data_IF_567313128580
#
_entry.id   IF_567313128580
#
_cell.length_a   1.000
_cell.length_b   1.000
_cell.length_c   1.000
_cell.angle_alpha   90.00
_cell.angle_beta   90.00
_cell.angle_gamma   90.00
#
_symmetry.space_group_name_H-M   'P 1'
#
loop_
_entity.id
_entity.type
_entity.pdbx_description
1 polymer ?
#
# COMPACT_ATOMS: atom_id res chain seq x y z
N UNK A 1 -54.92 -44.59 5.40
CA UNK A 1 -53.92 -44.33 4.80
C UNK A 1 -52.91 -43.37 4.31
N UNK A 2 -52.69 -42.90 5.04
CA UNK A 2 -51.68 -41.02 4.52
C UNK A 2 -50.79 -41.79 3.55
N UNK A 3 -50.97 -40.66 2.52
CA UNK A 3 -49.93 -40.12 0.91
C UNK A 3 -48.63 -40.09 1.47
N UNK A 4 -47.29 -40.62 2.14
CA UNK A 4 -46.38 -40.32 2.76
C UNK A 4 -46.17 -39.16 1.57
N UNK A 5 -45.52 -37.61 2.00
CA UNK A 5 -45.11 -36.58 1.06
C UNK A 5 -43.90 -37.14 0.35
N UNK A 6 -43.54 -37.15 -0.58
CA UNK A 6 -42.48 -37.44 -1.49
C UNK A 6 -41.40 -36.37 -0.98
N UNK A 7 -40.42 -37.06 -0.68
CA UNK A 7 -39.43 -36.40 -0.43
C UNK A 7 -38.39 -36.03 -1.73
N UNK A 8 -38.40 -34.51 -1.94
CA UNK A 8 -37.50 -33.45 -2.39
C UNK A 8 -36.25 -33.80 -1.83
N UNK A 9 -35.55 -35.09 -1.72
CA UNK A 9 -34.23 -35.03 -1.84
C UNK A 9 -33.29 -34.70 -2.34
N UNK A 10 -31.95 -33.86 -2.37
CA UNK A 10 -30.94 -33.51 -3.13
C UNK A 10 -30.98 -32.55 -3.96
N UNK A 11 -31.88 -31.29 -4.04
CA UNK A 11 -31.16 -29.63 -4.48
C UNK A 11 -30.02 -29.50 -3.72
N UNK A 12 -28.86 -29.01 -4.34
CA UNK A 12 -27.79 -28.25 -3.78
C UNK A 12 -28.15 -26.79 -2.87
N UNK A 13 -27.56 -26.71 -1.74
CA UNK A 13 -28.14 -25.09 -1.45
C UNK A 13 -28.10 -24.32 -2.52
N UNK A 14 -27.03 -24.11 -3.43
CA UNK A 14 -26.95 -23.15 -4.74
C UNK A 14 -28.27 -23.43 -5.43
N UNK A 15 -28.46 -24.18 -5.87
CA UNK A 15 -29.42 -24.78 -6.64
C UNK A 15 -31.17 -24.66 -6.17
N UNK A 16 -31.11 -24.25 -4.85
CA UNK A 16 -32.22 -24.02 -3.52
C UNK A 16 -32.38 -22.22 -3.85
N UNK A 17 -31.23 -21.70 -3.47
CA UNK A 17 -31.12 -20.33 -3.45
C UNK A 17 -31.55 -19.82 -5.33
N UNK A 18 -31.05 -20.42 -6.15
CA UNK A 18 -31.41 -20.15 -7.76
C UNK A 18 -33.10 -20.34 -7.39
N UNK A 19 -33.19 -21.84 -7.24
CA UNK A 19 -34.91 -21.91 -6.97
C UNK A 19 -35.77 -20.75 -6.54
N UNK A 20 -35.39 -19.91 -5.55
CA UNK A 20 -35.61 -19.05 -4.83
C UNK A 20 -35.97 -18.07 -5.25
N UNK A 21 -34.58 -17.18 -6.06
CA UNK A 21 -34.94 -16.09 -6.80
C UNK A 21 -35.46 -16.12 -8.01
N UNK A 22 -35.48 -17.48 -8.63
CA UNK A 22 -36.26 -17.35 -9.66
C UNK A 22 -38.04 -17.99 -9.53
N UNK A 23 -38.24 -18.37 -8.19
CA UNK A 23 -39.86 -18.18 -7.62
C UNK A 23 -40.31 -16.90 -7.46
N UNK A 24 -39.18 -15.89 -6.45
CA UNK A 24 -39.56 -15.13 -6.77
C UNK A 24 -39.78 -13.42 -7.80
N UNK A 25 -39.33 -14.20 -9.35
CA UNK A 25 -39.60 -13.82 -10.43
C UNK A 25 -40.64 -14.18 -10.77
N UNK A 26 -40.69 -15.62 -10.69
CA UNK A 26 -42.07 -15.97 -11.42
C UNK A 26 -43.85 -15.83 -10.51
N UNK A 27 -43.39 -15.67 -9.39
CA UNK A 27 -44.28 -15.06 -8.65
C UNK A 27 -44.73 -13.61 -8.68
N UNK A 28 -45.04 -13.04 -9.54
CA UNK A 28 -44.95 -11.45 -9.72
C UNK A 28 -45.41 -10.75 -8.61
N UNK A 29 -46.96 -11.17 -8.10
CA UNK A 29 -47.64 -11.16 -7.01
C UNK A 29 -47.36 -10.82 -5.47
N UNK A 30 -46.54 -12.05 -5.14
CA UNK A 30 -45.71 -12.29 -4.38
C UNK A 30 -46.75 -12.76 -3.18
N UNK A 31 -47.42 -13.41 -3.73
CA UNK A 31 -48.89 -14.59 -3.41
C UNK A 31 -48.16 -15.93 -2.61
N UNK A 32 -46.94 -16.09 -2.74
CA UNK A 32 -46.59 -17.73 -2.59
C UNK A 32 -46.67 -18.50 -3.67
N UNK A 33 -47.92 -18.52 -4.62
CA UNK A 33 -48.14 -19.24 -5.62
C UNK A 33 -48.05 -18.34 -7.02
N UNK A 34 -47.27 -19.71 -8.13
CA UNK A 34 -47.35 -19.59 -9.38
C UNK A 34 -48.67 -19.62 -10.03
N UNK A 35 -49.35 -18.96 -10.58
CA UNK A 35 -50.97 -19.35 -11.00
C UNK A 35 -50.48 -19.94 -12.68
N UNK A 36 -51.32 -19.90 -13.66
CA UNK A 36 -51.34 -20.66 -14.52
C UNK A 36 -51.01 -19.48 -15.51
N UNK A 37 -51.02 -17.98 -15.10
CA UNK A 37 -51.00 -16.92 -15.64
C UNK A 37 -49.41 -16.70 -15.91
N UNK A 38 -48.93 -16.70 -14.25
CA UNK A 38 -47.70 -16.41 -14.22
C UNK A 38 -46.49 -17.36 -14.54
N UNK A 39 -46.80 -18.68 -14.91
CA UNK A 39 -46.24 -19.54 -15.19
C UNK A 39 -45.91 -19.07 -16.86
N UNK A 40 -47.06 -19.05 -17.47
CA UNK A 40 -46.93 -18.12 -19.00
C UNK A 40 -45.95 -17.07 -19.12
N UNK A 41 -46.23 -16.18 -18.48
CA UNK A 41 -45.70 -15.36 -18.51
C UNK A 41 -43.67 -15.47 -18.46
N UNK A 42 -43.53 -16.25 -17.04
CA UNK A 42 -42.17 -16.65 -16.83
C UNK A 42 -41.94 -17.45 -17.96
N UNK A 43 -42.30 -18.65 -18.46
CA UNK A 43 -41.52 -19.52 -19.43
C UNK A 43 -41.32 -18.97 -20.98
N UNK A 44 -42.34 -17.57 -21.38
CA UNK A 44 -41.87 -16.77 -22.09
C UNK A 44 -40.93 -16.15 -22.11
N UNK A 45 -40.08 -16.32 -21.54
CA UNK A 45 -38.91 -15.06 -21.25
C UNK A 45 -37.66 -16.43 -21.66
N UNK A 46 -38.25 -17.53 -21.33
CA UNK A 46 -36.77 -18.67 -22.49
C UNK A 46 -36.89 -19.06 -23.72
N UNK A 47 -37.87 -18.17 -24.44
CA UNK A 47 -37.39 -17.91 -26.02
C UNK A 47 -38.14 -19.52 -26.62
N UNK A 48 -38.38 -20.36 -25.96
CA UNK A 48 -39.62 -21.31 -26.80
C UNK A 48 -40.76 -20.98 -27.14
N UNK A 49 -41.09 -21.64 -28.00
CA UNK A 49 -42.15 -21.55 -29.16
C UNK A 49 -43.30 -21.64 -28.47
N UNK A 50 -44.35 -20.98 -28.54
CA UNK A 50 -45.52 -21.26 -27.97
C UNK A 50 -46.19 -22.59 -27.99
N UNK A 51 -45.94 -23.08 -29.18
CA UNK A 51 -46.29 -25.09 -29.47
C UNK A 51 -45.80 -25.44 -28.56
N UNK A 52 -44.30 -25.25 -27.71
CA UNK A 52 -43.23 -26.01 -27.09
C UNK A 52 -43.90 -25.96 -25.70
N UNK A 53 -44.05 -24.62 -25.00
CA UNK A 53 -44.49 -23.65 -23.74
C UNK A 53 -45.97 -24.66 -23.40
N UNK A 54 -46.69 -25.12 -24.67
CA UNK A 54 -48.11 -25.75 -24.64
C UNK A 54 -48.00 -27.15 -24.12
N UNK A 55 -47.05 -27.39 -24.45
CA UNK A 55 -46.75 -28.57 -24.62
C UNK A 55 -46.13 -29.10 -23.22
N UNK A 56 -45.42 -28.46 -22.73
CA UNK A 56 -44.31 -27.98 -21.36
C UNK A 56 -45.65 -28.00 -20.43
N UNK A 57 -46.56 -27.06 -20.34
CA UNK A 57 -47.60 -26.91 -19.44
C UNK A 57 -48.69 -28.02 -19.95
N UNK A 58 -48.79 -28.41 -20.83
CA UNK A 58 -50.15 -29.42 -20.91
C UNK A 58 -49.63 -30.25 -20.35
N UNK A 59 -48.30 -31.44 -20.19
CA UNK A 59 -47.50 -32.12 -19.43
C UNK A 59 -47.54 -32.01 -18.07
N UNK A 60 -47.43 -31.02 -17.13
CA UNK A 60 -47.46 -30.38 -15.76
C UNK A 60 -48.84 -30.25 -15.51
N UNK A 61 -50.17 -29.77 -16.14
CA UNK A 61 -51.28 -29.47 -15.85
C UNK A 61 -52.11 -31.39 -16.02
N UNK A 62 -51.88 -31.99 -16.37
CA UNK A 62 -52.43 -33.30 -16.72
C UNK A 62 -52.46 -34.42 -15.85
N UNK A 63 -51.38 -33.89 -14.56
CA UNK A 63 -51.14 -34.60 -13.78
C UNK A 63 -50.05 -36.22 -13.85
N UNK A 64 -49.81 -36.58 -15.30
CA UNK A 64 -49.46 -37.70 -15.30
C UNK A 64 -48.02 -37.73 -15.03
N UNK A 65 -47.73 -39.31 -14.42
CA UNK A 65 -46.39 -39.11 -13.99
C UNK A 65 -45.42 -39.37 -15.51
N UNK A 66 -44.11 -38.64 -14.91
CA UNK A 66 -42.91 -38.56 -15.95
C UNK A 66 -42.03 -39.83 -16.17
N UNK A 67 -42.83 -41.05 -17.26
CA UNK A 67 -42.28 -42.12 -16.89
C UNK A 67 -40.88 -42.21 -17.72
N UNK A 68 -39.67 -43.17 -17.50
CA UNK A 68 -38.74 -43.16 -18.10
C UNK A 68 -38.54 -43.48 -19.23
N UNK A 69 -39.64 -43.38 -20.04
CA UNK A 69 -39.23 -43.98 -21.84
C UNK A 69 -39.46 -42.43 -22.81
N UNK A 70 -40.03 -41.19 -21.64
CA UNK A 70 -40.13 -39.94 -22.39
C UNK A 70 -38.66 -39.60 -21.84
N UNK A 71 -37.57 -40.12 -21.22
CA UNK A 71 -36.68 -39.33 -20.78
C UNK A 71 -35.42 -39.93 -21.75
N UNK A 72 -35.63 -41.15 -22.64
CA UNK A 72 -34.80 -41.73 -23.37
C UNK A 72 -34.50 -41.34 -25.08
N UNK A 73 -35.05 -40.30 -24.98
CA UNK A 73 -34.95 -38.73 -25.71
C UNK A 73 -33.74 -38.59 -25.56
N UNK A 74 -32.53 -39.01 -25.75
CA UNK A 74 -30.69 -38.75 -25.09
C UNK A 74 -31.20 -36.89 -24.78
N UNK A 75 -31.48 -36.18 -24.24
CA UNK A 75 -31.02 -34.61 -23.77
C UNK A 75 -30.01 -34.99 -22.96
N UNK A 76 -28.88 -34.34 -23.06
CA UNK A 76 -27.74 -34.54 -22.51
C UNK A 76 -27.42 -33.37 -21.11
N UNK A 77 -28.44 -33.78 -20.21
CA UNK A 77 -28.20 -32.82 -19.31
C UNK A 77 -27.21 -32.26 -18.22
N UNK A 78 -26.16 -33.01 -18.41
CA UNK A 78 -24.59 -32.37 -17.96
C UNK A 78 -24.18 -31.41 -18.76
N UNK A 79 -24.42 -31.09 -19.74
CA UNK A 79 -23.89 -30.28 -20.84
C UNK A 79 -25.18 -28.85 -21.31
N UNK A 80 -25.73 -28.84 -20.69
CA UNK A 80 -26.96 -27.50 -20.50
C UNK A 80 -26.05 -26.49 -19.93
N UNK A 81 -25.70 -25.63 -20.36
CA UNK A 81 -24.94 -24.28 -20.13
C UNK A 81 -26.69 -23.11 -19.74
N UNK A 82 -26.52 -22.58 -18.85
CA UNK A 82 -27.58 -21.75 -18.32
C UNK A 82 -27.67 -20.67 -19.30
N UNK A 83 -28.79 -19.81 -19.67
CA UNK A 83 -29.01 -19.27 -20.59
C UNK A 83 -27.57 -17.72 -20.73
N UNK A 84 -26.93 -17.61 -21.34
CA UNK A 84 -26.30 -16.66 -20.98
C UNK A 84 -26.92 -15.16 -20.77
N UNK A 85 -26.99 -14.33 -19.93
CA UNK A 85 -28.19 -13.09 -19.75
C UNK A 85 -27.28 -11.54 -19.71
N UNK A 86 -26.99 -11.87 -21.37
CA UNK A 86 -26.27 -10.95 -22.15
C UNK A 86 -27.12 -9.36 -21.76
N UNK A 87 -27.44 -8.56 -21.51
CA UNK A 87 -28.13 -7.01 -21.56
C UNK A 87 -28.46 -6.71 -20.12
N UNK A 88 -29.04 -7.78 -18.86
CA UNK A 88 -29.70 -7.00 -17.91
C UNK A 88 -29.11 -6.10 -17.51
N UNK A 89 -27.93 -6.24 -17.00
CA UNK A 89 -26.71 -5.56 -16.41
C UNK A 89 -27.32 -3.51 -16.85
N UNK A 90 -27.31 -3.68 -18.31
CA UNK A 90 -27.63 -1.99 -18.83
C UNK A 90 -28.93 -1.34 -18.30
N UNK A 91 -29.85 -2.74 -17.61
CA UNK A 91 -30.69 -1.45 -16.89
C UNK A 91 -30.67 -1.08 -15.34
N UNK A 92 -29.97 -2.13 -14.29
CA UNK A 92 -29.41 -1.65 -13.41
C UNK A 92 -28.73 -0.56 -12.77
N UNK A 93 -27.83 -0.14 -14.47
CA UNK A 93 -27.41 0.85 -14.54
C UNK A 93 -27.96 2.29 -14.25
N UNK A 94 -29.10 2.58 -14.35
CA UNK A 94 -30.09 3.72 -13.97
C UNK A 94 -30.39 3.82 -12.87
N UNK A 95 -30.25 3.25 -11.83
CA UNK A 95 -30.78 3.69 -10.49
C UNK A 95 -29.72 4.75 -9.89
N UNK A 96 -30.06 6.03 -9.55
CA UNK A 96 -29.12 7.04 -8.97
C UNK A 96 -28.46 6.83 -7.76
N UNK A 97 -29.42 5.91 -7.03
CA UNK A 97 -28.71 5.79 -5.32
C UNK A 97 -28.29 4.83 -4.98
N UNK A 98 -26.84 4.90 -4.37
CA UNK A 98 -25.68 3.74 -4.02
C UNK A 98 -26.81 3.71 -2.55
N UNK A 99 -27.18 2.16 -2.41
CA UNK A 99 -27.49 1.95 -0.90
C UNK A 99 -26.33 1.23 -0.13
N UNK A 100 -24.76 0.51 -1.09
CA UNK A 100 -23.88 -0.09 0.39
C UNK A 100 -22.70 0.69 -0.78
N UNK A 101 -21.66 -0.08 -0.35
CA UNK A 101 -20.11 -0.11 -0.61
C UNK A 101 -20.05 -0.94 -1.91
N UNK A 102 -20.76 -2.46 -1.34
CA UNK A 102 -20.53 -3.56 -2.79
C UNK A 102 -21.58 -2.57 -3.81
N UNK A 103 -22.49 -1.87 -4.21
CA UNK A 103 -23.07 -1.36 -5.18
C UNK A 103 -22.47 -0.36 -5.49
N UNK A 104 -21.92 0.62 -4.90
CA UNK A 104 -21.02 1.23 -5.21
C UNK A 104 -19.60 1.32 -6.46
N UNK A 105 -19.25 0.16 -5.65
CA UNK A 105 -17.96 -0.80 -6.39
C UNK A 105 -18.31 -1.51 -7.48
N UNK A 106 -19.62 -2.15 -7.34
CA UNK A 106 -20.30 -3.46 -8.92
C UNK A 106 -20.75 -1.61 -10.13
N UNK A 107 -20.71 -0.89 -9.75
CA UNK A 107 -21.25 0.62 -10.22
C UNK A 107 -19.87 1.42 -10.77
N UNK A 108 -18.92 1.13 -10.02
CA UNK A 108 -17.47 1.55 -10.66
C UNK A 108 -17.21 1.14 -11.46
N UNK A 109 -17.03 -0.55 -11.46
CA UNK A 109 -16.56 -1.36 -12.47
C UNK A 109 -17.18 -1.45 -13.40
N UNK A 110 -18.65 -1.48 -13.48
CA UNK A 110 -19.27 -1.36 -14.69
C UNK A 110 -19.17 -0.53 -15.44
N UNK A 111 -19.30 1.05 -14.86
CA UNK A 111 -19.44 2.01 -15.64
C UNK A 111 -18.23 2.66 -16.42
N UNK A 112 -17.02 1.82 -15.53
CA UNK A 112 -15.52 2.46 -15.56
C UNK A 112 -14.37 1.26 -16.32
N UNK A 113 -14.13 0.60 -15.06
CA UNK A 113 -13.34 -0.94 -15.27
C UNK A 113 -13.46 -1.82 -16.16
N UNK A 114 -15.08 -2.18 -16.32
CA UNK A 114 -15.54 -2.93 -17.45
C UNK A 114 -15.03 -2.50 -18.82
N UNK A 115 -14.99 -1.31 -19.15
CA UNK A 115 -15.23 -1.03 -20.39
C UNK A 115 -13.67 -1.26 -21.27
N UNK A 116 -12.67 -0.77 -19.64
CA UNK A 116 -11.11 -0.59 -20.18
C UNK A 116 -10.84 -2.18 -20.75
N UNK A 117 -11.52 -3.18 -19.51
CA UNK A 117 -10.97 -4.00 -19.63
C UNK A 117 -11.30 -5.47 -20.53
N UNK A 118 -12.86 -5.11 -20.96
CA UNK A 118 -13.09 -5.41 -22.39
C UNK A 118 -12.27 -4.66 -23.77
N UNK A 119 -12.12 -3.49 -23.90
CA UNK A 119 -11.35 -2.46 -24.85
C UNK A 119 -9.76 -3.30 -25.21
N UNK A 120 -8.79 -3.94 -23.83
CA UNK A 120 -7.85 -4.26 -24.10
C UNK A 120 -7.56 -6.08 -23.50
N UNK A 121 -9.02 -6.69 -23.91
CA UNK A 121 -8.69 -8.06 -23.84
C UNK A 121 -8.85 -8.59 -22.04
N UNK A 122 -8.49 -7.78 -21.19
CA UNK A 122 -7.68 -8.13 -20.24
C UNK A 122 -8.78 -9.70 -19.98
N UNK A 123 -9.73 -10.17 -20.09
CA UNK A 123 -9.93 -11.56 -19.28
C UNK A 123 -9.45 -12.53 -20.91
N UNK A 124 -8.89 -12.67 -21.40
CA UNK A 124 -8.20 -13.38 -22.66
C UNK A 124 -6.82 -14.07 -21.73
N UNK A 125 -6.19 -12.86 -20.56
CA UNK A 125 -4.85 -13.13 -20.63
C UNK A 125 -4.81 -12.66 -19.00
N UNK A 126 -5.66 -12.56 -18.21
CA UNK A 126 -5.64 -12.33 -16.60
C UNK A 126 -6.49 -12.91 -15.76
N UNK A 127 -7.70 -12.40 -15.68
CA UNK A 127 -8.79 -12.36 -15.30
C UNK A 127 -10.26 -12.60 -15.52
N UNK A 128 -11.18 -13.76 -15.63
CA UNK A 128 -12.50 -13.26 -16.36
C UNK A 128 -13.16 -11.75 -15.89
N UNK A 129 -13.97 -11.43 -16.42
CA UNK A 129 -14.93 -10.17 -15.86
C UNK A 129 -15.57 -10.66 -14.36
N UNK A 130 -15.74 -9.36 -13.57
CA UNK A 130 -16.45 -9.26 -12.35
C UNK A 130 -17.78 -9.61 -12.56
N UNK A 131 -18.37 -10.52 -11.82
CA UNK A 131 -19.45 -10.81 -12.00
C UNK A 131 -20.55 -10.22 -10.70
N UNK A 132 -21.86 -10.07 -10.58
CA UNK A 132 -22.51 -9.74 -9.27
C UNK A 132 -22.06 -10.34 -8.28
N UNK A 133 -22.01 -11.57 -8.11
CA UNK A 133 -21.48 -12.30 -7.21
C UNK A 133 -20.10 -12.13 -6.49
N UNK A 134 -19.47 -12.02 -7.44
CA UNK A 134 -17.63 -11.41 -6.74
C UNK A 134 -18.12 -10.25 -5.89
N UNK A 135 -18.58 -9.02 -6.30
CA UNK A 135 -19.12 -8.35 -4.70
C UNK A 135 -20.10 -8.78 -4.03
N UNK A 136 -20.54 -9.64 -4.11
CA UNK A 136 -21.64 -10.49 -3.13
C UNK A 136 -21.04 -11.59 -1.94
N UNK A 137 -19.94 -11.85 -2.66
CA UNK A 137 -19.00 -13.12 -1.94
C UNK A 137 -18.66 -12.60 -0.48
N UNK A 138 -18.96 -13.28 0.67
CA UNK A 138 -18.31 -13.28 1.47
C UNK A 138 -16.41 -13.31 1.73
N UNK A 139 -16.07 -12.62 2.87
CA UNK A 139 -14.32 -12.50 2.90
C UNK A 139 -14.21 -14.26 2.83
N UNK A 140 -13.10 -14.97 2.62
CA UNK A 140 -12.77 -16.07 3.20
C UNK A 140 -11.16 -15.60 4.30
N UNK A 141 -11.35 -15.87 5.60
CA UNK A 141 -10.15 -15.65 6.53
C UNK A 141 -9.32 -16.40 6.36
N UNK A 142 -8.04 -15.94 5.65
CA UNK A 142 -6.94 -16.73 5.69
C UNK A 142 -5.87 -16.04 7.04
N UNK A 143 -6.19 -17.29 8.05
CA UNK A 143 -5.04 -16.98 9.55
C UNK A 143 -3.58 -18.08 9.08
N UNK A 144 -2.93 -17.45 8.80
CA UNK A 144 -1.71 -18.67 9.03
C UNK A 144 -0.97 -18.67 10.29
N UNK A 145 -0.21 -19.54 11.22
CA UNK A 145 0.59 -19.50 11.98
C UNK A 145 2.18 -18.78 11.42
N UNK A 146 3.09 -18.21 12.49
CA UNK A 146 4.38 -17.33 12.41
C UNK A 146 5.34 -18.22 11.60
N UNK A 147 6.22 -17.51 11.35
CA UNK A 147 6.56 -16.08 11.89
C UNK A 147 6.21 -14.38 11.71
N UNK A 148 5.92 -14.09 12.43
CA UNK A 148 5.17 -12.34 12.63
C UNK A 148 5.38 -11.36 11.96
N UNK A 149 4.76 -10.95 11.06
CA UNK A 149 4.61 -9.45 10.49
C UNK A 149 5.73 -9.87 9.52
N UNK A 150 4.96 -10.29 7.68
CA UNK A 150 5.27 -10.46 6.75
C UNK A 150 4.94 -8.91 6.40
N UNK A 151 4.29 -7.79 7.01
CA UNK A 151 3.45 -6.71 6.38
C UNK A 151 3.97 -5.18 6.94
N UNK A 152 3.72 -4.60 6.39
CA UNK A 152 4.21 -2.90 6.44
C UNK A 152 2.90 -2.75 7.61
N UNK A 153 2.64 -2.68 8.86
CA UNK A 153 1.73 -2.20 9.71
C UNK A 153 1.86 -1.12 10.03
N UNK A 154 0.95 0.06 9.45
CA UNK A 154 0.25 1.44 9.98
C UNK A 154 -0.64 1.67 11.48
N UNK A 155 -0.24 1.76 12.65
CA UNK A 155 -0.67 1.61 14.32
C UNK A 155 -1.04 3.45 13.86
N UNK A 156 -2.33 3.24 13.94
CA UNK A 156 -2.66 5.29 13.64
C UNK A 156 -3.96 5.74 14.46
N UNK A 157 -4.18 6.79 15.07
CA UNK A 157 -5.40 7.31 15.64
C UNK A 157 -6.80 7.03 14.93
N UNK A 158 -7.54 6.40 15.32
CA UNK A 158 -8.82 6.30 14.62
C UNK A 158 -10.13 5.88 15.78
N UNK A 159 -11.51 6.37 15.05
CA UNK A 159 -12.67 6.76 16.03
C UNK A 159 -12.99 4.80 16.82
N UNK A 160 -12.58 3.76 16.02
CA UNK A 160 -12.89 2.32 16.40
C UNK A 160 -11.57 1.73 16.07
N UNK A 161 -11.34 0.07 16.68
CA UNK A 161 -10.81 -0.74 16.21
C UNK A 161 -10.76 -1.16 15.58
N UNK A 162 -9.73 -0.78 14.17
CA UNK A 162 -10.22 -1.43 12.97
C UNK A 162 -8.94 -1.93 12.50
N UNK A 163 -8.67 -3.19 11.22
CA UNK A 163 -7.84 -3.14 10.23
C UNK A 163 -8.33 -2.61 9.29
N UNK A 164 -7.51 -2.02 8.11
CA UNK A 164 -7.63 -1.50 7.07
C UNK A 164 -6.72 -2.40 6.13
N UNK A 165 -7.13 -2.79 4.81
CA UNK A 165 -5.88 -3.41 3.84
C UNK A 165 -5.50 -2.32 3.41
N UNK A 166 -4.34 -2.06 2.67
CA UNK A 166 -3.42 -1.46 2.11
C UNK A 166 -3.65 -0.96 0.83
N UNK A 167 -4.63 -1.51 -0.05
CA UNK A 167 -5.51 -1.49 -1.03
C UNK A 167 -6.43 0.21 -1.10
N UNK A 168 -6.92 -0.61 0.25
CA UNK A 168 -8.10 0.55 0.83
C UNK A 168 -7.67 1.84 1.11
N UNK A 169 -6.54 1.86 1.83
CA UNK A 169 -5.41 3.14 2.46
C UNK A 169 -5.27 3.34 1.70
N UNK A 170 -4.50 3.07 1.10
CA UNK A 170 -4.11 3.94 -0.63
C UNK A 170 -4.60 4.62 -1.32
N UNK A 171 -6.14 4.37 -1.46
CA UNK A 171 -7.45 5.67 -2.15
C UNK A 171 -7.98 6.38 -0.77
N UNK A 172 -7.81 6.56 0.09
CA UNK A 172 -8.19 7.75 0.91
C UNK A 172 -7.47 8.71 0.89
N UNK A 173 -8.12 10.15 0.65
CA UNK A 173 -7.81 11.20 0.54
C UNK A 173 -6.86 11.95 2.01
N UNK A 174 -7.74 11.16 3.02
CA UNK A 174 -7.98 11.97 4.33
C UNK A 174 -6.50 10.81 4.84
N UNK A 175 -5.85 10.02 4.39
CA UNK A 175 -4.55 9.38 4.80
C UNK A 175 -3.03 9.59 3.83
N UNK A 176 -2.26 9.52 4.99
CA UNK A 176 -0.80 10.24 3.48
C UNK A 176 -0.32 9.39 2.90
N UNK A 177 -0.88 8.17 2.89
CA UNK A 177 -0.41 6.73 2.10
C UNK A 177 -0.84 6.32 0.94
N UNK A 178 -1.50 7.79 0.16
CA UNK A 178 -1.81 7.91 -1.45
C UNK A 178 -0.58 7.90 -1.85
N UNK A 179 1.10 8.22 -2.13
CA UNK A 179 2.02 7.68 -2.82
C UNK A 179 2.62 6.13 -3.15
N UNK A 180 1.88 5.63 -1.62
CA UNK A 180 2.56 4.00 -1.84
C UNK A 180 1.64 3.28 -2.85
N UNK A 181 0.79 4.05 -3.88
CA UNK A 181 0.47 3.48 -5.01
C UNK A 181 1.10 2.92 -6.29
N UNK A 182 2.43 3.71 -6.16
CA UNK A 182 3.73 3.26 -6.89
C UNK A 182 4.13 2.35 -6.78
N UNK A 183 4.34 1.44 -5.91
CA UNK A 183 4.71 0.10 -5.36
C UNK A 183 4.08 -1.09 -5.44
N UNK A 184 2.68 -0.73 -6.49
CA UNK A 184 1.79 -1.35 -7.09
C UNK A 184 1.41 -2.42 -6.11
N UNK A 185 0.47 -3.28 -6.65
CA UNK A 185 -0.34 -3.92 -5.86
C UNK A 185 -0.02 -5.28 -4.81
N UNK A 186 1.66 -6.04 -5.28
CA UNK A 186 2.00 -6.80 -4.80
C UNK A 186 2.58 -6.28 -3.13
N UNK A 187 2.80 -4.95 -3.29
CA UNK A 187 3.09 -4.30 -1.86
C UNK A 187 1.79 -3.87 -1.24
N UNK A 188 1.15 -3.53 -1.77
CA UNK A 188 -0.20 -2.98 -1.15
C UNK A 188 -0.89 -4.36 -0.46
N UNK A 189 -0.63 -5.36 -1.51
CA UNK A 189 -1.48 -6.74 -0.36
C UNK A 189 -0.75 -6.87 0.77
N UNK A 190 0.45 -6.43 1.06
CA UNK A 190 1.60 -6.17 2.55
C UNK A 190 1.54 -4.88 3.06
N UNK A 191 1.08 -4.45 3.18
CA UNK A 191 0.43 -3.16 3.44
C UNK A 191 -0.66 -3.30 4.63
N UNK A 192 -0.68 -2.67 5.63
CA UNK A 192 -1.93 -2.68 6.62
C UNK A 192 -2.28 -1.17 7.38
N UNK A 193 -3.34 -0.63 7.73
CA UNK A 193 -3.48 -0.14 8.39
C UNK A 193 -4.64 -0.35 9.61
N UNK A 194 -3.61 -0.55 10.94
CA UNK A 194 -4.55 -0.61 12.17
C UNK A 194 -4.71 0.77 12.54
N UNK A 195 -6.28 0.98 13.34
CA UNK A 195 -6.25 2.58 14.13
C UNK A 195 -7.40 1.75 14.76
N UNK A 196 -6.79 2.71 16.28
CA UNK A 196 -7.78 2.70 17.11
C UNK A 196 -7.73 3.54 18.56
N UNK A 197 -8.45 3.89 19.44
CA UNK A 197 -8.61 4.68 19.95
C UNK A 197 -7.82 4.70 20.73
N UNK A 198 -6.98 5.89 20.96
CA UNK A 198 -5.77 5.87 22.26
C UNK A 198 -4.92 7.11 22.53
N UNK A 199 -4.41 7.74 23.37
CA UNK A 199 -4.33 8.87 24.29
C UNK A 199 -2.53 9.02 23.01
N UNK A 200 -2.04 8.06 23.38
CA UNK A 200 -0.75 8.31 22.62
C UNK A 200 -0.59 8.17 20.71
N UNK A 201 -1.69 7.75 20.09
CA UNK A 201 -1.73 7.54 19.05
C UNK A 201 -2.03 9.14 18.10
N UNK A 202 -3.07 9.90 19.22
CA UNK A 202 -2.87 10.97 18.48
C UNK A 202 -2.02 12.29 18.50
N UNK A 203 -1.21 11.68 19.28
CA UNK A 203 0.36 12.06 18.97
C UNK A 203 1.10 11.53 18.20
N UNK A 204 1.20 10.27 17.71
CA UNK A 204 2.41 9.31 17.49
C UNK A 204 1.83 8.75 16.34
N UNK A 205 2.01 8.50 15.18
CA UNK A 205 1.64 6.78 14.46
C UNK A 205 2.89 6.33 14.49
N UNK A 206 3.41 4.68 14.44
CA UNK A 206 4.38 3.97 14.43
C UNK A 206 3.83 3.41 13.03
N UNK A 207 4.95 2.54 12.20
CA UNK A 207 5.06 2.32 11.52
C UNK A 207 5.69 1.02 11.82
N UNK A 208 5.52 -0.09 12.06
CA UNK A 208 6.24 -1.36 12.00
C UNK A 208 6.41 -2.53 10.82
N UNK A 209 7.55 -2.64 10.46
CA UNK A 209 8.35 -3.04 9.04
C UNK A 209 8.43 -4.35 8.81
N UNK A 210 8.16 -5.27 8.31
CA UNK A 210 8.29 -6.47 8.13
C UNK A 210 10.04 -6.80 8.84
N UNK A 211 10.21 -7.84 9.30
CA UNK A 211 11.34 -7.94 9.78
C UNK A 211 12.82 -8.21 8.50
N UNK A 212 13.80 -7.85 8.67
CA UNK A 212 15.24 -7.65 7.62
C UNK A 212 15.67 -8.94 7.48
N UNK A 213 15.61 -9.92 6.75
CA UNK A 213 15.70 -11.19 6.11
C UNK A 213 17.13 -11.15 6.07
N UNK A 214 17.66 -11.88 6.54
CA UNK A 214 19.31 -12.92 6.59
C UNK A 214 19.16 -13.60 5.62
N UNK A 215 19.49 -13.63 4.25
CA UNK A 215 20.64 -14.32 3.00
C UNK A 215 19.53 -13.76 1.75
N UNK A 216 20.31 -14.32 0.78
CA UNK A 216 20.18 -13.69 -0.92
C UNK A 216 18.67 -14.36 -1.08
N UNK A 217 18.17 -15.66 -0.33
CA UNK A 217 17.46 -16.65 -1.05
C UNK A 217 15.67 -15.95 -0.20
N UNK A 218 15.92 -14.80 0.76
CA UNK A 218 15.17 -14.97 0.98
C UNK A 218 14.32 -13.35 0.95
N UNK A 219 15.07 -12.70 -0.33
CA UNK A 219 15.04 -11.16 -0.65
C UNK A 219 14.18 -11.56 -2.04
N UNK A 220 14.94 -13.09 -2.50
CA UNK A 220 13.24 -13.28 -3.92
C UNK A 220 12.40 -13.64 -3.32
N UNK A 221 11.92 -13.57 -2.53
CA UNK A 221 10.66 -13.67 -1.99
C UNK A 221 9.77 -12.36 -1.61
N UNK A 222 10.50 -11.61 -1.61
CA UNK A 222 9.45 -10.34 -1.60
C UNK A 222 9.37 -10.03 -3.41
N UNK A 223 8.02 -10.09 -3.59
CA UNK A 223 7.39 -9.47 -4.97
C UNK A 223 7.61 -7.54 -5.03
N UNK A 224 8.00 -7.20 -3.93
CA UNK A 224 8.17 -5.49 -4.12
C UNK A 224 9.64 -5.24 -3.26
N UNK A 225 9.60 -3.93 -3.84
CA UNK A 225 11.32 -3.01 -3.76
C UNK A 225 10.87 -2.20 -1.96
N UNK A 226 11.65 -3.74 -1.17
CA UNK A 226 11.31 -3.08 0.11
C UNK A 226 12.05 -2.06 0.68
N UNK A 227 13.48 -2.09 0.34
CA UNK A 227 14.34 -0.62 0.29
C UNK A 227 13.91 0.36 -0.39
N UNK A 228 12.95 0.47 -1.44
CA UNK A 228 12.58 1.89 -1.61
C UNK A 228 11.16 2.59 -0.97
N UNK A 229 10.49 1.25 -0.33
CA UNK A 229 9.06 1.77 0.31
C UNK A 229 9.76 1.99 1.62
N UNK A 230 10.89 0.96 2.08
CA UNK A 230 11.44 1.93 3.11
C UNK A 230 12.21 3.17 3.14
N UNK A 231 12.62 3.45 2.36
CA UNK A 231 13.26 4.98 1.94
C UNK A 231 11.85 5.84 2.22
N UNK A 232 10.73 5.44 1.14
CA UNK A 232 9.71 6.62 1.31
C UNK A 232 9.01 6.71 2.36
N UNK A 233 8.75 5.57 3.51
CA UNK A 233 8.56 5.71 5.07
C UNK A 233 9.46 7.15 5.63
N UNK A 234 10.75 7.09 5.18
CA UNK A 234 12.26 7.73 5.90
C UNK A 234 11.97 9.04 5.62
N UNK A 235 11.49 9.27 4.24
CA UNK A 235 11.57 10.67 4.17
C UNK A 235 10.22 11.29 4.97
N UNK A 236 9.28 10.42 5.44
CA UNK A 236 7.50 11.11 6.16
C UNK A 236 7.84 10.92 7.62
N UNK A 237 9.18 10.26 8.11
CA UNK A 237 9.09 10.21 9.30
C UNK A 237 9.76 11.04 9.93
N UNK A 238 9.46 10.99 11.54
CA UNK A 238 10.17 12.21 12.38
C UNK A 238 11.70 11.32 13.11
N UNK A 239 10.93 10.10 12.93
CA UNK A 239 12.36 9.03 13.99
C UNK A 239 12.58 7.80 12.90
N UNK A 240 13.38 6.83 12.99
CA UNK A 240 13.48 5.51 12.51
C UNK A 240 14.30 4.58 13.68
N UNK A 241 14.26 4.05 14.42
CA UNK A 241 14.54 2.85 15.45
C UNK A 241 15.21 1.74 14.54
N UNK A 242 16.44 1.82 14.48
CA UNK A 242 16.87 0.89 14.08
C UNK A 242 17.15 -0.55 15.47
N UNK A 243 16.36 -1.56 15.52
CA UNK A 243 16.52 -2.50 16.71
C UNK A 243 17.64 -3.90 16.39
N UNK A 244 18.23 -4.09 17.17
CA UNK A 244 19.10 -5.58 17.18
C UNK A 244 19.53 -6.19 18.26
N UNK A 245 19.75 -7.21 17.91
CA UNK A 245 19.86 -8.37 18.88
C UNK A 245 20.89 -9.31 19.09
N UNK A 246 21.65 -8.94 20.42
CA UNK A 246 22.78 -9.17 20.95
C UNK A 246 23.09 -10.71 20.24
N UNK A 247 21.81 -11.76 20.37
CA UNK A 247 22.03 -12.98 19.67
C UNK A 247 22.19 -13.33 18.08
N UNK A 248 22.08 -11.98 17.24
CA UNK A 248 21.47 -11.95 15.85
C UNK A 248 22.47 -10.75 15.70
N UNK A 249 23.67 -10.46 15.59
CA UNK A 249 24.19 -9.58 15.39
C UNK A 249 24.99 -9.21 13.95
N UNK A 250 24.04 -9.91 13.18
CA UNK A 250 24.61 -9.72 11.31
C UNK A 250 23.95 -8.98 10.72
N UNK A 251 24.97 -7.93 10.66
CA UNK A 251 24.28 -6.65 9.22
C UNK A 251 24.10 -7.29 8.01
N UNK A 252 23.20 -7.96 7.12
CA UNK A 252 23.11 -8.47 6.15
C UNK A 252 23.12 -7.78 4.95
N UNK A 253 23.39 -8.21 3.81
CA UNK A 253 23.51 -7.17 2.88
C UNK A 253 22.19 -6.62 2.85
N UNK A 254 21.07 -6.84 3.04
CA UNK A 254 19.60 -6.04 2.77
C UNK A 254 19.60 -5.80 3.97
N UNK A 255 20.48 -5.71 4.66
CA UNK A 255 20.36 -4.94 6.26
C UNK A 255 21.02 -3.67 5.42
N UNK A 256 22.38 -3.58 5.22
CA UNK A 256 23.07 -2.62 4.42
C UNK A 256 22.75 -1.44 3.32
N UNK A 257 21.56 -2.51 2.65
CA UNK A 257 21.23 -1.78 1.40
C UNK A 257 19.63 -0.95 2.23
N UNK A 258 18.68 -1.21 3.11
CA UNK A 258 17.97 -0.50 3.66
C UNK A 258 18.63 0.79 4.25
N UNK A 259 19.63 0.79 5.26
CA UNK A 259 20.82 1.64 5.78
C UNK A 259 20.80 2.78 4.38
N UNK A 260 21.61 2.25 4.03
CA UNK A 260 22.07 3.07 2.58
C UNK A 260 20.84 4.05 1.89
N UNK A 261 19.82 3.38 1.96
CA UNK A 261 18.51 4.11 1.43
C UNK A 261 17.97 5.14 2.09
N UNK A 262 18.47 5.22 3.49
CA UNK A 262 18.08 6.20 4.28
C UNK A 262 19.32 7.60 4.55
N UNK A 263 20.16 7.54 2.98
CA UNK A 263 21.27 8.76 3.53
C UNK A 263 20.04 10.31 3.89
N UNK A 264 20.74 10.73 4.05
CA UNK A 264 20.33 12.23 4.60
C UNK A 264 19.35 11.97 5.40
N UNK A 265 18.57 10.96 6.13
CA UNK A 265 18.06 11.38 7.25
C UNK A 265 18.96 10.29 8.61
N UNK A 266 20.03 10.50 8.52
CA UNK A 266 20.80 9.97 9.27
C UNK A 266 20.72 10.49 10.88
N UNK A 267 20.23 11.86 11.04
CA UNK A 267 19.43 12.98 12.48
C UNK A 267 18.59 12.06 12.74
N UNK A 268 17.59 11.19 12.00
CA UNK A 268 16.30 10.88 12.57
C UNK A 268 16.81 9.37 12.90
N UNK A 269 17.90 8.80 12.74
CA UNK A 269 18.26 7.48 13.20
C UNK A 269 18.54 7.35 14.56
N UNK A 270 17.79 6.45 15.40
CA UNK A 270 18.04 6.03 17.20
C UNK A 270 18.66 4.34 16.75
N UNK A 271 19.56 4.00 17.51
CA UNK A 271 19.73 2.21 17.16
C UNK A 271 19.56 2.07 18.89
N UNK A 272 18.89 1.12 18.74
CA UNK A 272 18.36 0.28 19.98
C UNK A 272 18.89 -1.56 19.70
N UNK A 273 20.23 -1.73 20.90
CA UNK A 273 20.32 -3.20 21.23
C UNK A 273 19.64 -3.40 22.45
N UNK A 274 18.25 -4.13 22.19
CA UNK A 274 17.41 -4.93 22.69
C UNK A 274 17.84 -6.33 23.10
N UNK A 275 16.88 -6.93 24.01
CA UNK A 275 17.35 -7.90 24.91
C UNK A 275 18.54 -8.11 24.98
N UNK A 276 19.47 -7.12 25.62
CA UNK A 276 20.53 -7.29 26.48
C UNK A 276 20.83 -8.12 27.57
N UNK A 277 19.59 -8.07 28.28
CA UNK A 277 19.69 -8.75 29.64
C UNK A 277 20.15 -10.49 28.71
N UNK A 278 20.18 -11.00 27.95
CA UNK A 278 20.03 -12.15 27.54
C UNK A 278 21.75 -12.60 27.58
N UNK A 279 22.78 -11.64 27.43
CA UNK A 279 23.70 -11.63 27.35
C UNK A 279 24.76 -11.18 28.65
N UNK A 280 25.49 -12.09 28.97
CA UNK A 280 26.50 -11.25 30.32
C UNK A 280 27.49 -9.90 29.71
N UNK A 281 28.02 -9.56 30.51
CA UNK A 281 28.42 -8.16 30.58
C UNK A 281 29.59 -8.21 29.67
N UNK A 282 30.20 -8.94 29.63
CA UNK A 282 31.46 -9.58 28.52
C UNK A 282 31.52 -9.41 27.34
N UNK A 283 30.08 -10.09 27.20
CA UNK A 283 29.36 -10.63 25.75
C UNK A 283 28.91 -9.45 25.17
N UNK A 284 27.91 -8.28 26.33
CA UNK A 284 27.48 -7.16 25.82
C UNK A 284 28.04 -6.66 25.40
N UNK A 285 29.44 -6.27 25.99
CA UNK A 285 30.70 -5.21 25.62
C UNK A 285 31.00 -5.37 24.26
N UNK A 286 31.50 -7.14 23.86
CA UNK A 286 32.00 -7.25 22.33
C UNK A 286 30.80 -6.66 21.55
N UNK A 287 29.71 -7.48 21.69
CA UNK A 287 28.55 -7.43 20.93
C UNK A 287 28.28 -5.77 20.20
N UNK A 288 28.53 -4.96 21.41
CA UNK A 288 28.35 -3.20 21.25
C UNK A 288 29.87 -3.02 20.08
N UNK A 289 30.41 -3.39 20.42
CA UNK A 289 31.89 -3.09 19.71
C UNK A 289 31.72 -3.55 18.60
N UNK A 290 31.37 -4.25 18.42
CA UNK A 290 31.16 -5.03 17.27
C UNK A 290 30.01 -4.67 16.24
N UNK A 291 28.99 -3.99 17.01
CA UNK A 291 27.60 -3.26 16.61
C UNK A 291 28.44 -2.09 15.89
N UNK A 292 29.07 -1.17 16.73
CA UNK A 292 29.77 0.06 16.70
C UNK A 292 30.37 0.26 15.01
N UNK A 293 31.46 -0.50 15.12
CA UNK A 293 32.08 -1.30 14.35
C UNK A 293 31.80 -1.25 12.83
N UNK A 294 30.60 -2.23 13.20
CA UNK A 294 29.78 -1.97 11.14
C UNK A 294 28.93 -1.16 11.20
N UNK A 295 28.16 -0.27 12.11
CA UNK A 295 27.80 1.40 11.35
C UNK A 295 28.20 2.00 11.16
N UNK A 296 29.47 1.84 11.68
CA UNK A 296 30.93 3.05 10.90
C UNK A 296 30.97 2.80 9.77
N UNK A 297 30.73 1.81 9.14
CA UNK A 297 30.98 1.14 8.41
C UNK A 297 29.99 1.40 6.86
N UNK A 298 28.91 1.40 7.53
CA UNK A 298 27.64 1.96 7.01
C UNK A 298 27.07 3.22 6.92
N UNK A 299 26.98 3.80 7.63
CA UNK A 299 26.31 4.77 8.26
C UNK A 299 26.82 6.10 7.81
N UNK A 300 28.25 5.58 7.15
CA UNK A 300 29.34 6.91 6.46
C UNK A 300 29.11 8.18 6.93
N UNK A 301 28.88 8.27 8.48
CA UNK A 301 29.20 9.73 8.88
C UNK A 301 30.27 10.06 10.02
N UNK A 302 30.31 11.33 9.83
CA UNK A 302 31.68 11.03 10.87
C UNK A 302 31.11 11.35 12.69
N UNK A 303 29.89 11.35 12.54
CA UNK A 303 29.41 11.28 13.81
C UNK A 303 28.62 10.36 14.50
N UNK A 304 29.31 9.69 16.02
CA UNK A 304 28.64 8.48 16.28
C UNK A 304 27.50 8.35 16.71
N UNK A 305 26.45 7.45 16.14
CA UNK A 305 25.47 7.48 16.18
C UNK A 305 25.24 6.75 17.83
N UNK A 306 24.01 7.68 18.60
CA UNK A 306 23.81 6.97 19.85
C UNK A 306 22.86 5.67 19.73
N UNK A 307 23.68 4.43 20.82
CA UNK A 307 22.82 3.20 20.71
C UNK A 307 22.71 3.01 22.07
N UNK A 308 21.13 2.46 22.24
CA UNK A 308 20.76 2.38 23.71
C UNK A 308 20.38 1.33 23.87
N UNK A 309 20.95 0.59 25.01
CA UNK A 309 20.79 -0.49 25.45
C UNK A 309 20.03 -1.03 26.26
N UNK A 310 19.20 -2.31 26.29
CA UNK A 310 18.24 -2.25 27.60
C UNK A 310 17.38 -3.92 26.68
N UNK A 311 16.42 -4.12 27.69
CA UNK A 311 15.44 -4.65 27.61
C UNK A 311 13.86 -4.03 27.31
N UNK A 312 13.36 -3.54 26.31
CA UNK A 312 11.87 -3.55 25.79
C UNK A 312 10.84 -3.97 25.82
N UNK A 313 10.73 -5.58 26.73
CA UNK A 313 9.46 -5.93 27.14
C UNK A 313 9.00 -5.68 28.45
N UNK A 314 7.67 -6.31 28.81
CA UNK A 314 6.97 -5.85 29.61
C UNK A 314 7.15 -6.78 31.08
N UNK A 315 8.50 -7.73 30.50
CA UNK A 315 8.66 -8.78 31.40
C UNK A 315 9.46 -8.58 33.06
N UNK A 316 9.20 -8.23 33.83
CA UNK A 316 9.97 -8.53 35.26
C UNK A 316 11.34 -9.35 35.23
N UNK A 317 11.08 -10.18 33.79
CA UNK A 317 12.26 -11.17 33.90
C UNK A 317 13.64 -10.82 33.53
N UNK A 318 13.36 -9.40 33.05
CA UNK A 318 14.78 -9.09 32.79
C UNK A 318 15.77 -8.46 34.25
N UNK A 319 14.76 -8.30 35.52
CA UNK A 319 15.64 -8.56 36.56
C UNK A 319 16.77 -8.99 36.98
N UNK A 320 16.81 -10.34 36.62
CA UNK A 320 17.54 -11.59 37.11
C UNK A 320 18.94 -11.63 36.46
N UNK A 321 18.57 -11.69 35.23
CA UNK A 321 20.30 -12.06 34.42
C UNK A 321 21.23 -10.96 34.39
N UNK A 322 21.06 -9.73 34.58
CA UNK A 322 22.10 -8.37 34.21
C UNK A 322 22.90 -8.00 35.24
N UNK A 323 22.39 -8.95 36.39
CA UNK A 323 23.30 -8.01 37.79
C UNK A 323 22.95 -6.51 38.14
N UNK A 324 23.01 -6.22 39.52
CA UNK A 324 22.10 -4.60 39.30
C UNK A 324 23.02 -3.42 38.99
N UNK A 325 24.27 -3.93 38.23
CA UNK A 325 24.86 -2.91 37.43
C UNK A 325 24.65 -2.39 36.20
N UNK A 326 23.53 -3.80 35.53
CA UNK A 326 22.94 -3.93 34.30
C UNK A 326 22.00 -3.56 34.37
N UNK A 327 21.42 -3.62 35.28
CA UNK A 327 19.66 -3.04 35.69
C UNK A 327 19.84 -1.38 35.54
N UNK A 328 20.43 -0.81 36.18
CA UNK A 328 20.79 0.25 36.65
C UNK A 328 21.05 0.76 34.96
N UNK A 329 21.78 0.51 34.65
CA UNK A 329 22.41 0.89 33.17
C UNK A 329 20.85 0.32 31.71
N UNK A 330 20.29 -0.64 32.31
CA UNK A 330 19.02 -0.48 31.17
C UNK A 330 18.24 0.44 31.58
N UNK A 331 17.97 0.46 32.82
CA UNK A 331 16.58 1.42 33.03
C UNK A 331 17.49 3.10 32.79
N UNK A 332 18.51 3.30 32.96
CA UNK A 332 18.60 4.72 32.77
C UNK A 332 18.77 4.84 31.24
N UNK A 333 18.75 3.51 30.32
CA UNK A 333 19.34 3.89 29.06
C UNK A 333 17.66 3.99 28.18
N UNK A 334 16.62 3.17 29.13
CA UNK A 334 15.35 3.06 28.42
C UNK A 334 14.27 4.63 28.80
N UNK A 335 14.95 5.28 30.22
CA UNK A 335 14.75 6.83 30.31
C UNK A 335 15.50 7.64 29.43
N UNK A 336 16.77 7.41 28.96
CA UNK A 336 17.02 8.42 28.08
C UNK A 336 16.05 8.38 27.00
N UNK A 337 15.97 7.18 26.12
CA UNK A 337 15.53 6.68 24.96
C UNK A 337 13.40 7.03 25.11
N UNK A 338 12.95 7.44 26.12
CA UNK A 338 12.09 7.76 26.36
C UNK A 338 11.83 9.16 26.54
N UNK A 339 12.43 9.74 26.98
CA UNK A 339 13.07 11.11 27.12
C UNK A 339 13.20 11.64 25.57
N UNK A 340 14.03 11.10 24.81
CA UNK A 340 14.06 11.58 23.36
C UNK A 340 12.94 11.60 22.60
N UNK A 341 11.88 10.23 22.67
CA UNK A 341 10.89 9.98 22.06
C UNK A 341 9.77 11.12 22.28
N UNK A 342 9.52 11.24 23.82
CA UNK A 342 8.82 12.48 24.15
C UNK A 342 9.31 13.58 23.54
N UNK A 343 10.39 13.91 22.94
CA UNK A 343 10.50 15.37 22.33
C UNK A 343 10.11 15.44 21.13
N UNK A 344 10.13 14.15 20.95
CA UNK A 344 9.88 14.06 19.14
C UNK A 344 8.23 15.36 18.59
N UNK A 345 7.45 14.62 19.32
CA UNK A 345 6.17 16.22 18.65
C UNK A 345 6.51 17.17 19.46
N UNK A 346 7.02 17.67 19.53
CA UNK A 346 7.58 19.19 20.43
C UNK A 346 8.59 19.46 19.22
N UNK A 347 9.49 17.99 18.93
CA UNK A 347 10.50 18.93 17.77
C UNK A 347 9.90 18.85 16.19
N UNK A 348 8.57 18.18 16.42
CA UNK A 348 7.96 17.58 14.52
C UNK A 348 7.38 19.25 13.72
N UNK A 349 7.35 20.08 14.85
CA UNK A 349 6.94 21.42 13.66
C UNK A 349 8.10 22.03 12.93
N UNK A 350 9.31 21.83 14.32
CA UNK A 350 10.95 22.68 13.70
C UNK A 350 11.22 21.65 12.83
N UNK A 351 11.01 20.09 12.88
CA UNK A 351 11.41 19.06 11.85
C UNK A 351 11.07 19.13 10.58
N UNK A 352 9.44 19.22 10.36
CA UNK A 352 9.03 19.73 9.34
C UNK A 352 9.09 20.86 8.24
N UNK A 353 9.47 22.27 9.39
CA UNK A 353 9.83 23.16 8.66
C UNK A 353 11.26 23.32 7.80
N UNK A 354 11.74 22.76 8.57
CA UNK A 354 13.50 22.06 7.84
C UNK A 354 13.00 21.64 7.00
N UNK A 355 12.36 20.30 6.85
CA UNK A 355 12.41 19.59 5.66
C UNK A 355 11.51 20.28 4.44
N UNK A 356 10.58 21.38 4.94
CA UNK A 356 10.22 21.96 3.71
C UNK A 356 11.39 22.94 3.44
N UNK A 357 12.00 23.67 3.90
CA UNK A 357 12.99 24.27 3.24
C UNK A 357 13.99 23.11 2.60
N UNK A 358 14.67 22.29 3.28
CA UNK A 358 15.61 21.29 2.31
C UNK A 358 14.67 21.16 0.82
N UNK A 359 13.52 20.99 0.93
CA UNK A 359 12.90 20.30 -0.09
C UNK A 359 12.59 21.43 -1.28
N UNK A 360 12.16 23.00 -0.69
CA UNK A 360 12.10 24.50 -1.28
C UNK A 360 13.66 24.09 -2.23
N UNK A 361 14.79 23.90 -1.56
CA UNK A 361 16.24 24.46 -1.70
C UNK A 361 16.56 23.71 -2.87
N UNK A 362 16.30 22.21 -2.75
CA UNK A 362 16.35 20.83 -3.66
C UNK A 362 15.47 21.47 -5.17
N UNK A 363 14.29 22.34 -4.71
CA UNK A 363 13.81 22.20 -5.84
C UNK A 363 14.25 23.09 -6.97
N UNK A 364 14.54 24.51 -5.92
CA UNK A 364 15.32 25.73 -6.50
C UNK A 364 16.68 24.75 -7.33
N UNK A 365 17.25 24.61 -6.87
CA UNK A 365 18.75 23.87 -7.74
C UNK A 365 18.30 22.59 -8.66
N UNK A 366 17.43 22.18 -8.57
CA UNK A 366 16.54 21.07 -10.15
C UNK A 366 16.01 21.97 -10.93
N UNK A 367 15.50 23.13 -10.80
CA UNK A 367 15.27 24.23 -11.43
C UNK A 367 16.76 25.02 -12.57
N UNK A 368 17.62 24.93 -11.78
CA UNK A 368 18.66 25.43 -11.96
C UNK A 368 19.62 24.65 -12.98
N UNK A 369 19.66 23.46 -12.52
CA UNK A 369 20.40 22.11 -13.11
C UNK A 369 19.68 21.93 -14.47
N UNK A 370 18.15 21.96 -14.68
CA UNK A 370 16.89 22.18 -15.86
C UNK A 370 17.48 22.89 -17.05
N UNK A 371 17.43 24.00 -16.31
CA UNK A 371 17.53 25.31 -17.06
C UNK A 371 18.64 25.50 -17.98
N UNK A 372 20.07 25.20 -16.45
CA UNK A 372 21.54 24.87 -17.37
C UNK A 372 21.53 23.91 -18.58
N UNK A 373 20.86 22.98 -18.50
CA UNK A 373 21.11 21.42 -19.76
C UNK A 373 20.34 22.40 -21.18
N UNK A 374 19.01 22.82 -20.76
CA UNK A 374 18.29 23.78 -21.85
C UNK A 374 19.14 24.89 -22.51
N UNK A 375 19.97 25.44 -21.52
CA UNK A 375 20.86 26.35 -21.94
C UNK A 375 21.92 26.16 -23.18
N UNK A 376 22.57 25.16 -22.45
CA UNK A 376 23.35 24.27 -23.28
C UNK A 376 23.15 23.61 -24.64
N UNK A 377 22.10 23.04 -24.93
CA UNK A 377 21.10 22.36 -25.82
C UNK A 377 21.32 23.18 -27.58
N UNK A 378 22.13 22.75 -28.24
CA UNK A 378 21.85 23.34 -29.78
C UNK A 378 20.84 23.78 -30.24
N UNK A 379 19.94 25.22 -30.86
CA UNK A 379 18.76 25.09 -31.60
C UNK A 379 18.37 24.47 -32.85
N UNK A 380 19.50 24.68 -33.71
CA UNK A 380 19.28 23.71 -34.89
C UNK A 380 19.74 22.19 -34.93
N UNK A 381 20.98 22.16 -35.62
CA UNK A 381 21.47 20.63 -34.98
C UNK A 381 22.54 20.15 -33.95
N UNK A 382 23.07 19.36 -34.02
CA UNK A 382 23.52 18.22 -33.30
C UNK A 382 23.08 17.58 -31.97
N UNK A 383 21.67 18.08 -32.11
CA UNK A 383 21.08 18.00 -30.67
C UNK A 383 20.91 16.50 -29.69
N UNK A 384 20.96 15.77 -30.60
CA UNK A 384 21.40 14.26 -29.86
C UNK A 384 22.60 14.11 -29.63
N UNK A 385 23.51 14.48 -30.16
CA UNK A 385 24.87 14.24 -29.76
C UNK A 385 25.40 15.41 -28.36
N UNK A 386 25.08 16.40 -28.34
CA UNK A 386 24.52 17.40 -27.78
C UNK A 386 24.21 17.02 -26.24
N UNK A 387 22.97 16.56 -26.10
CA UNK A 387 22.30 15.59 -24.93
C UNK A 387 23.36 14.42 -24.42
N UNK A 388 23.20 13.75 -25.37
CA UNK A 388 24.57 12.79 -24.82
C UNK A 388 25.40 12.94 -24.46
N UNK A 389 26.22 14.24 -24.73
CA UNK A 389 27.61 14.78 -24.29
C UNK A 389 27.06 15.26 -22.95
N UNK A 390 26.04 16.08 -22.85
CA UNK A 390 25.86 16.56 -21.97
C UNK A 390 25.57 15.97 -20.44
N UNK A 391 24.73 14.42 -20.67
CA UNK A 391 24.73 13.23 -19.87
C UNK A 391 25.83 12.60 -19.55
N UNK A 392 26.48 12.74 -20.16
CA UNK A 392 28.01 11.77 -19.44
C UNK A 392 28.70 12.97 -18.77
N UNK A 393 28.93 14.01 -18.91
CA UNK A 393 29.19 14.74 -18.41
C UNK A 393 28.41 15.57 -17.97
N UNK A 394 27.51 14.68 -17.10
CA UNK A 394 26.62 15.76 -15.91
C UNK A 394 27.58 16.45 -14.29
N UNK A 395 28.68 15.59 -14.20
CA UNK A 395 28.66 16.15 -13.18
C UNK A 395 29.78 17.19 -13.03
N UNK A 396 30.38 17.66 -14.19
CA UNK A 396 30.85 19.11 -14.28
C UNK A 396 30.04 20.04 -14.90
N UNK A 397 28.77 19.22 -15.47
CA UNK A 397 27.38 20.78 -15.67
C UNK A 397 27.31 21.04 -14.52
N UNK A 398 27.00 20.10 -13.43
CA UNK A 398 26.58 20.54 -11.69
C UNK A 398 27.98 21.38 -11.13
N UNK A 399 28.70 21.17 -11.39
CA UNK A 399 30.06 21.97 -10.96
C UNK A 399 29.69 23.57 -11.85
N UNK A 400 29.53 23.58 -12.79
CA UNK A 400 29.05 24.94 -13.51
C UNK A 400 27.84 25.66 -13.10
N UNK A 401 27.05 25.00 -12.48
CA UNK A 401 25.60 25.18 -11.80
C UNK A 401 26.12 25.85 -10.51
N UNK A 402 26.53 25.22 -10.15
CA UNK A 402 27.61 25.77 -8.20
C UNK A 402 28.63 27.18 -8.62
N UNK A 403 29.19 27.23 -9.51
CA UNK A 403 29.73 28.30 -9.65
C UNK A 403 29.08 29.79 -9.96
N UNK A 404 27.79 29.31 -11.17
CA UNK A 404 27.31 30.00 -11.57
C UNK A 404 26.25 31.01 -10.51
N UNK A 405 25.56 29.96 -9.92
CA UNK A 405 24.89 30.63 -9.28
C UNK A 405 24.77 30.71 -7.51
N UNK A 406 26.47 30.23 -7.11
CA UNK A 406 26.65 29.82 -5.76
C UNK A 406 26.07 29.23 -5.15
N UNK A 407 25.76 28.22 -5.12
CA UNK A 407 24.95 27.29 -4.53
C UNK A 407 25.34 26.01 -4.19
N UNK A 408 25.22 25.56 -2.59
CA UNK A 408 26.20 24.77 -1.64
C UNK A 408 26.21 22.98 -2.57
N UNK A 409 27.61 22.78 -2.42
CA UNK A 409 27.83 21.45 -3.27
C UNK A 409 26.72 20.24 -2.62
N UNK A 410 26.54 20.27 -1.29
CA UNK A 410 25.89 19.65 -0.57
C UNK A 410 24.41 19.36 -0.56
N UNK A 411 23.40 20.40 -1.65
CA UNK A 411 22.24 20.37 -1.71
C UNK A 411 21.99 19.68 -3.07
N UNK A 412 22.61 19.35 -3.88
CA UNK A 412 22.89 18.49 -5.64
C UNK A 412 22.03 17.58 -5.42
N UNK A 413 21.52 16.86 -5.60
CA UNK A 413 21.42 15.49 -6.69
C UNK A 413 22.34 14.22 -6.48
N UNK A 414 22.27 13.48 -6.03
CA UNK A 414 23.34 12.14 -6.80
C UNK A 414 23.32 12.16 -8.22
N UNK A 415 24.31 12.59 -8.89
CA UNK A 415 24.82 12.83 -10.14
C UNK A 415 24.46 11.44 -10.68
N UNK A 416 24.99 10.25 -10.20
CA UNK A 416 24.58 9.01 -11.24
C UNK A 416 22.90 8.60 -11.20
N UNK A 417 22.47 8.59 -10.14
CA UNK A 417 20.73 8.62 -9.82
C UNK A 417 19.87 9.34 -10.88
N UNK A 418 20.54 10.69 -10.52
CA UNK A 418 19.98 11.75 -12.03
C UNK A 418 20.32 11.32 -13.44
N UNK A 419 21.36 10.99 -13.61
CA UNK A 419 21.83 10.91 -14.89
C UNK A 419 21.00 9.38 -15.72
N UNK A 420 20.49 8.59 -14.40
CA UNK A 420 19.88 7.38 -15.32
C UNK A 420 18.35 7.89 -15.58
N UNK A 421 17.53 9.10 -14.44
CA UNK A 421 16.58 9.20 -14.33
C UNK A 421 16.18 10.39 -15.97
N UNK A 422 17.67 11.26 -16.15
CA UNK A 422 17.40 12.11 -16.94
C UNK A 422 17.86 11.46 -18.74
N UNK A 423 18.00 10.06 -18.88
CA UNK A 423 18.11 9.46 -19.56
C UNK A 423 17.02 9.15 -20.76
N UNK A 424 16.05 9.42 -19.83
CA UNK A 424 14.65 9.27 -20.25
C UNK A 424 13.83 10.25 -20.98
N UNK A 425 14.41 11.47 -20.73
CA UNK A 425 13.84 12.76 -21.58
C UNK A 425 14.64 13.27 -22.28
N UNK A 426 13.98 13.72 -22.85
CA UNK A 426 14.69 15.10 -24.05
C UNK A 426 14.70 16.36 -23.52
N UNK A 427 15.83 16.57 -23.09
CA UNK A 427 16.78 18.33 -22.92
C UNK A 427 15.71 19.57 -23.56
N UNK A 428 15.71 19.23 -24.89
CA UNK A 428 15.06 20.13 -25.45
C UNK A 428 13.85 20.96 -25.56
N UNK A 429 13.02 19.93 -24.62
CA UNK A 429 11.63 19.89 -24.35
C UNK A 429 11.61 20.74 -22.84
N UNK A 430 12.69 20.91 -22.00
CA UNK A 430 12.96 21.61 -21.03
C UNK A 430 12.64 23.06 -20.81
N UNK A 431 12.27 23.85 -20.25
CA UNK A 431 11.59 25.13 -19.78
C UNK A 431 13.23 25.98 -19.58
N UNK A 432 12.98 26.94 -19.95
CA UNK A 432 14.17 27.65 -19.40
C UNK A 432 13.66 28.72 -17.67
N UNK A 433 14.78 29.12 -17.36
CA UNK A 433 14.40 29.49 -16.31
C UNK A 433 14.10 30.62 -15.70
N UNK A 434 12.86 30.35 -15.83
CA UNK A 434 11.60 31.05 -14.55
C UNK A 434 12.16 31.97 -13.44
N UNK A 435 12.93 33.32 -13.51
CA UNK A 435 13.58 34.12 -12.35
C UNK A 435 12.32 34.48 -11.58
N UNK A 436 11.48 34.85 -11.97
CA UNK A 436 10.24 35.20 -11.19
C UNK A 436 9.67 34.16 -10.18
N UNK A 437 9.84 33.03 -10.64
CA UNK A 437 9.25 31.54 -9.44
C UNK A 437 10.49 31.60 -8.57
N UNK A 438 11.98 31.78 -9.27
CA UNK A 438 12.85 31.34 -8.10
C UNK A 438 13.09 32.53 -7.47
N UNK A 439 12.53 33.93 -7.02
CA UNK A 439 12.65 34.88 -6.34
C UNK A 439 11.43 34.78 -5.82
N UNK A 440 10.20 34.45 -5.90
CA UNK A 440 9.34 33.73 -4.76
C UNK A 440 9.46 32.77 -3.97
N UNK A 441 10.53 31.73 -4.48
CA UNK A 441 10.62 30.91 -3.45
C UNK A 441 12.45 31.54 -2.93
N UNK A 442 12.98 31.94 -3.24
CA UNK A 442 13.93 32.84 -2.37
C UNK A 442 13.35 34.22 -1.05
N UNK A 443 12.04 34.94 -1.89
CA UNK A 443 11.33 35.32 -0.69
C UNK A 443 10.96 34.53 0.23
N UNK A 444 10.49 33.43 -0.07
CA UNK A 444 9.64 32.74 0.78
C UNK A 444 10.73 31.85 1.75
N UNK A 445 11.88 31.60 1.53
CA UNK A 445 12.99 31.04 2.34
C UNK A 445 13.39 32.36 3.06
N UNK A 446 13.63 33.80 2.66
CA UNK A 446 14.25 34.65 3.32
C UNK A 446 12.95 35.80 4.23
N UNK A 447 12.22 35.51 4.13
CA UNK A 447 11.12 36.19 4.74
C UNK A 447 9.68 35.35 5.34
N UNK A 448 9.31 34.92 4.40
CA UNK A 448 8.04 34.22 4.75
C UNK A 448 8.38 33.54 5.93
N UNK A 449 9.38 32.29 6.06
CA UNK A 449 9.93 31.14 6.97
C UNK A 449 9.98 31.24 8.02
N UNK A 450 11.13 32.77 8.44
CA UNK A 450 11.48 33.45 9.23
C UNK A 450 10.29 34.27 10.52
N UNK A 451 9.29 34.57 9.32
CA UNK A 451 8.33 35.44 10.24
C UNK A 451 7.13 34.38 10.53
N UNK A 452 6.81 33.29 9.89
CA UNK A 452 6.23 32.14 10.53
C UNK A 452 7.01 31.56 11.69
N UNK A 453 8.24 31.40 11.59
CA UNK A 453 9.13 30.58 13.08
C UNK A 453 8.70 32.03 14.15
N UNK A 454 8.81 33.27 14.00
CA UNK A 454 8.23 34.24 14.99
C UNK A 454 6.98 34.01 15.35
N UNK A 455 5.96 33.87 14.63
CA UNK A 455 4.55 33.64 15.15
C UNK A 455 4.47 32.14 16.02
N UNK A 456 5.56 31.18 15.60
CA UNK A 456 5.43 29.87 16.70
C UNK A 456 6.44 29.81 17.19
N UNK A 457 6.92 31.16 17.83
CA UNK A 457 7.67 30.86 19.20
C UNK A 457 6.91 30.05 20.33
N UNK A 458 6.50 28.67 20.14
CA UNK A 458 6.40 27.97 21.32
C UNK A 458 5.67 28.13 22.21
N UNK A 459 4.14 27.32 22.43
CA UNK A 459 3.54 28.00 23.20
C UNK A 459 3.84 26.89 23.95
N UNK A 460 4.93 26.03 24.67
CA UNK A 460 5.40 24.93 25.51
C UNK A 460 6.37 25.54 25.73
N UNK A 461 7.27 27.33 25.50
CA UNK A 461 8.07 27.54 26.40
C UNK A 461 8.24 28.16 27.91
#
# INVERSE_FOLDING_TARGET
MELAPLSIASCSKELQVTYQEWFCFADSDGDGRVTGNDALKFFTRSNLSRQDLKQVISLAQAGHPITQDLLDAKVDMENLKPPAMEGLEAKLAGSSSVTSVMDGLKRLYVKKLRPLEATYHFNDFVSPFLTSSDFDAKPMAQIGPEPTTDRFVVVMSGPDERSIPGNTVAVQADTPFAGLTTFGSAFLSKFQCSQMPHPLLEHVTFVDTPGILSGEKQRDQRAYDFAGVTSWFATKCDLILLLFDPHKLDISDEFRQVISSLHGHDDKIRVVLNKAHQVDTQQLMRVYGALMWSLGKVLNTPEVTRVYIGSFNNRTESEVAAGPLGQELFKKEQEDLLADLNDIPKKSSDHKINEFVKRARAAKIHAHIISHLKKEMPAMMGKSKAQKKLIENLGDEFVKVQNEFHLPPGDFPDVDHFRNVLSGHNLDKFEKLNRKMIQVVDDMLAHDIPELLKYFRNPFG
#
